data_IF_091483918708
#
_entry.id   IF_091483918708
#
_cell.length_a   1.000
_cell.length_b   1.000
_cell.length_c   1.000
_cell.angle_alpha   90.00
_cell.angle_beta   90.00
_cell.angle_gamma   90.00
#
_symmetry.space_group_name_H-M   'P 1'
#
loop_
_entity.id
_entity.type
_entity.pdbx_description
1 polymer ?
#
# COMPACT_ATOMS: atom_id res chain seq x y z
N UNK A 1 -7.44 8.17 33.37
CA UNK A 1 -6.44 6.73 32.65
C UNK A 1 -5.26 7.62 31.57
N UNK A 2 -4.27 7.42 32.22
CA UNK A 2 -3.25 8.05 32.03
C UNK A 2 -2.68 8.08 30.11
N UNK A 3 -2.27 9.35 29.83
CA UNK A 3 -2.13 9.80 28.39
C UNK A 3 -1.23 8.13 27.34
N UNK A 4 -1.59 8.49 26.29
CA UNK A 4 -1.26 7.58 25.79
C UNK A 4 0.20 7.89 25.52
N UNK A 5 1.46 6.35 26.21
CA UNK A 5 2.74 7.10 26.16
C UNK A 5 3.11 6.29 24.76
N UNK A 6 3.62 7.83 23.89
CA UNK A 6 4.42 7.23 22.60
C UNK A 6 5.53 6.79 22.81
N UNK A 7 6.45 6.77 24.03
CA UNK A 7 7.57 5.91 24.00
C UNK A 7 7.28 3.98 24.53
N UNK A 8 6.11 4.16 25.42
CA UNK A 8 5.63 2.54 24.98
C UNK A 8 4.81 2.61 23.98
N UNK A 9 4.34 2.99 22.96
CA UNK A 9 4.32 2.13 21.50
C UNK A 9 5.38 2.34 20.70
N UNK A 10 6.40 3.08 20.52
CA UNK A 10 7.76 2.55 20.47
C UNK A 10 8.13 1.74 20.61
N UNK A 11 8.66 1.76 21.94
CA UNK A 11 9.15 -0.34 22.26
C UNK A 11 8.30 -1.19 22.07
N UNK A 12 7.19 -0.97 22.16
CA UNK A 12 5.91 -2.00 21.64
C UNK A 12 6.45 -2.97 20.16
N UNK A 13 6.73 -1.43 19.49
CA UNK A 13 7.20 -1.95 17.70
C UNK A 13 8.62 -2.73 17.73
N UNK A 14 9.66 -2.47 18.39
CA UNK A 14 10.65 -3.12 18.91
C UNK A 14 10.59 -4.43 19.34
N UNK A 15 9.71 -4.52 20.42
CA UNK A 15 9.39 -6.04 20.83
C UNK A 15 8.94 -6.52 20.30
N UNK A 16 7.69 -6.18 19.08
CA UNK A 16 7.37 -6.54 18.19
C UNK A 16 8.41 -7.75 16.77
N UNK A 17 8.42 -6.61 16.31
CA UNK A 17 10.18 -6.72 15.76
C UNK A 17 10.86 -7.99 15.81
N UNK A 18 11.67 -8.02 17.33
CA UNK A 18 12.06 -8.85 17.98
C UNK A 18 11.83 -10.11 17.98
N UNK A 19 10.48 -10.15 18.27
CA UNK A 19 9.55 -11.06 18.33
C UNK A 19 9.77 -11.65 17.07
N UNK A 20 9.54 -11.60 15.99
CA UNK A 20 8.87 -11.96 14.80
C UNK A 20 10.14 -12.35 14.27
N UNK A 21 11.39 -11.41 14.29
CA UNK A 21 12.46 -11.63 13.65
C UNK A 21 12.91 -13.10 14.48
N UNK A 22 12.67 -13.31 15.38
CA UNK A 22 13.48 -14.30 16.44
C UNK A 22 13.58 -15.62 16.18
N UNK A 23 14.97 -16.53 16.08
CA UNK A 23 15.44 -17.40 15.19
C UNK A 23 14.56 -18.89 15.62
N UNK A 24 14.50 -19.66 14.69
CA UNK A 24 13.67 -20.83 14.60
C UNK A 24 13.95 -22.26 15.64
N UNK A 25 13.41 -21.90 16.55
CA UNK A 25 13.47 -23.14 17.70
C UNK A 25 12.81 -24.78 16.90
N UNK A 26 13.44 -25.76 17.79
CA UNK A 26 13.19 -27.09 17.52
C UNK A 26 11.69 -27.21 17.14
N UNK A 27 10.33 -26.40 18.16
CA UNK A 27 9.10 -26.39 17.80
C UNK A 27 8.43 -25.55 16.85
N UNK A 28 9.33 -25.82 15.73
CA UNK A 28 8.53 -24.37 14.50
C UNK A 28 7.24 -24.63 14.15
N UNK A 29 6.50 -25.27 14.66
CA UNK A 29 4.85 -24.74 13.88
C UNK A 29 4.35 -23.96 14.62
N UNK A 30 4.36 -24.36 15.95
CA UNK A 30 3.28 -23.70 17.13
C UNK A 30 4.13 -21.90 17.26
N UNK A 31 4.92 -21.71 17.18
CA UNK A 31 6.16 -20.52 16.88
C UNK A 31 5.93 -20.00 15.39
N UNK A 32 5.42 -20.57 14.56
CA UNK A 32 5.03 -19.91 13.17
C UNK A 32 3.82 -19.35 13.71
N UNK A 33 2.81 -20.40 13.78
CA UNK A 33 1.71 -19.91 14.31
C UNK A 33 1.37 -18.93 15.21
N UNK A 34 2.33 -18.76 16.34
CA UNK A 34 2.04 -17.62 17.11
C UNK A 34 2.32 -16.01 16.54
N UNK A 35 3.84 -16.21 15.98
CA UNK A 35 3.90 -15.41 14.77
C UNK A 35 3.22 -14.45 13.94
N UNK A 36 2.02 -15.55 13.38
CA UNK A 36 1.04 -15.32 12.35
C UNK A 36 -0.29 -14.59 13.15
N UNK A 37 -0.56 -15.54 14.77
CA UNK A 37 -1.69 -15.08 14.80
C UNK A 37 -1.20 -13.72 15.36
N UNK A 38 -0.34 -13.37 16.25
CA UNK A 38 0.26 -12.05 16.35
C UNK A 38 0.19 -10.73 15.89
N UNK A 39 0.21 -10.82 14.52
CA UNK A 39 0.22 -9.89 13.64
C UNK A 39 -0.68 -9.11 13.44
N UNK A 40 -2.07 -9.83 13.34
CA UNK A 40 -3.07 -9.38 12.87
C UNK A 40 -3.34 -8.34 14.17
N UNK A 41 -3.17 -8.61 15.29
CA UNK A 41 -3.71 -7.93 16.09
C UNK A 41 -2.56 -6.61 16.36
N UNK A 42 -1.41 -6.34 15.71
CA UNK A 42 -0.20 -5.78 15.85
C UNK A 42 -0.88 -4.80 14.70
N UNK A 43 -0.92 -5.05 13.43
CA UNK A 43 -0.87 -4.10 12.25
C UNK A 43 -2.76 -3.39 12.20
N UNK A 44 -3.14 -4.07 13.15
CA UNK A 44 -4.90 -3.40 13.08
C UNK A 44 -4.46 -2.66 14.52
N UNK A 45 -3.63 -2.53 15.76
CA UNK A 45 -3.58 -1.46 16.79
C UNK A 45 -2.32 -0.59 16.43
N UNK A 46 -1.48 -0.84 15.04
CA UNK A 46 -0.73 -0.13 14.72
C UNK A 46 -1.12 1.26 13.87
N UNK A 47 -2.09 0.39 12.98
CA UNK A 47 -2.98 1.75 12.08
C UNK A 47 -3.80 1.99 12.72
N UNK A 48 -4.31 1.59 13.51
CA UNK A 48 -5.34 2.59 14.58
C UNK A 48 -4.85 3.80 15.11
N UNK A 49 -3.78 3.81 15.38
CA UNK A 49 -2.84 4.70 16.15
C UNK A 49 -2.27 5.70 14.93
N UNK A 50 -2.05 5.25 14.10
CA UNK A 50 -1.56 6.05 13.08
C UNK A 50 -2.39 6.85 12.56
N UNK A 51 -1.93 8.41 11.80
CA UNK A 51 -1.17 9.31 12.72
C UNK A 51 -1.54 9.45 13.53
N UNK A 52 -0.62 9.77 14.97
CA UNK A 52 -0.41 9.88 16.22
C UNK A 52 0.31 9.51 17.20
N UNK A 53 -0.36 8.11 18.20
CA UNK A 53 0.48 7.66 19.12
C UNK A 53 1.98 6.73 18.72
N UNK A 54 0.89 5.80 17.29
CA UNK A 54 2.09 4.95 16.49
C UNK A 54 2.86 5.76 15.66
N UNK A 55 4.51 5.54 16.01
CA UNK A 55 5.19 6.17 15.22
C UNK A 55 5.69 5.57 14.00
N UNK A 56 5.53 5.98 12.58
CA UNK A 56 5.96 5.52 11.38
C UNK A 56 7.05 4.74 11.48
N UNK A 57 8.38 5.16 12.18
CA UNK A 57 9.40 3.90 11.64
C UNK A 57 9.12 3.01 12.65
N UNK A 58 8.29 2.70 13.77
CA UNK A 58 8.42 1.32 14.38
C UNK A 58 7.42 0.91 13.93
N UNK A 59 6.08 1.12 13.17
CA UNK A 59 5.15 0.76 12.18
C UNK A 59 6.07 -0.11 10.99
N UNK A 60 7.00 0.70 9.75
CA UNK A 60 7.48 0.62 8.51
C UNK A 60 8.35 -1.21 9.19
N UNK A 61 9.48 -0.17 10.47
CA UNK A 61 9.75 -1.51 10.97
C UNK A 61 9.21 -2.81 11.35
N UNK A 62 8.03 -2.82 11.93
CA UNK A 62 7.03 -3.89 12.04
C UNK A 62 6.62 -4.80 10.90
N UNK A 63 6.26 -3.77 9.77
CA UNK A 63 5.48 -4.15 8.60
C UNK A 63 7.12 -4.76 7.87
N UNK A 64 7.94 -4.24 7.74
CA UNK A 64 9.69 -4.97 7.23
C UNK A 64 9.86 -5.97 7.47
N UNK A 65 9.74 -6.24 8.78
CA UNK A 65 9.75 -7.69 9.76
C UNK A 65 8.67 -9.08 8.88
N UNK A 66 7.84 -8.60 9.39
CA UNK A 66 6.16 -9.20 9.01
C UNK A 66 6.81 -10.19 7.41
N UNK A 67 7.00 -8.75 6.77
CA UNK A 67 7.27 -9.51 5.07
C UNK A 67 8.14 -10.11 5.37
N UNK A 68 9.61 -9.72 5.97
CA UNK A 68 10.31 -10.97 6.07
C UNK A 68 11.04 -12.16 6.47
N UNK A 69 9.77 -12.04 7.59
CA UNK A 69 9.93 -13.19 8.46
C UNK A 69 9.38 -14.32 8.66
N UNK A 70 7.86 -13.65 8.49
CA UNK A 70 7.00 -14.95 7.97
C UNK A 70 7.21 -15.98 7.15
N UNK A 71 6.54 -16.94 6.91
CA UNK A 71 6.45 -18.17 5.51
C UNK A 71 5.71 -17.06 4.31
N UNK A 72 6.98 -17.17 2.82
CA UNK A 72 5.62 -16.74 1.83
C UNK A 72 4.48 -17.53 1.70
N UNK A 73 3.86 -16.01 1.01
CA UNK A 73 2.06 -16.83 1.05
C UNK A 73 1.39 -16.52 2.29
N UNK A 74 2.21 -16.50 3.73
CA UNK A 74 0.89 -15.99 4.22
C UNK A 74 0.24 -15.57 4.36
N UNK A 75 -1.61 -15.44 5.26
CA UNK A 75 -2.23 -14.81 5.21
C UNK A 75 -2.51 -13.58 5.87
N UNK A 76 -1.55 -14.08 7.17
CA UNK A 76 -1.44 -12.49 7.29
C UNK A 76 -0.44 -11.21 7.06
N UNK A 77 0.43 -11.94 5.39
CA UNK A 77 0.98 -11.03 5.00
C UNK A 77 0.17 -10.33 3.82
N UNK A 78 -0.78 -11.12 3.39
CA UNK A 78 -1.89 -10.53 2.44
C UNK A 78 -3.19 -9.66 3.56
N UNK A 79 -3.00 -10.37 5.04
CA UNK A 79 -3.69 -9.11 5.46
C UNK A 79 -3.10 -7.43 6.26
N UNK A 80 -1.60 -8.38 6.13
CA UNK A 80 -0.82 -6.53 6.48
C UNK A 80 -0.91 -5.26 5.38
N UNK A 81 -1.08 -6.43 4.46
CA UNK A 81 -0.76 -5.33 2.97
C UNK A 81 -2.05 -4.75 2.53
N UNK A 82 -3.33 -5.59 2.93
CA UNK A 82 -4.85 -5.28 2.55
C UNK A 82 -5.10 -4.14 3.93
N UNK A 83 -4.51 -3.75 4.92
CA UNK A 83 -4.72 -3.19 5.88
C UNK A 83 -4.07 -1.99 5.71
N UNK A 84 -3.13 -2.00 5.13
CA UNK A 84 -2.04 -0.95 4.72
C UNK A 84 -2.34 0.14 3.61
N UNK A 85 -2.98 -0.99 2.61
CA UNK A 85 -3.75 -0.28 1.25
C UNK A 85 -4.71 0.85 1.84
N UNK A 86 -5.65 -0.31 2.77
CA UNK A 86 -7.29 0.70 3.22
C UNK A 86 -6.57 1.94 3.92
N UNK A 87 -5.52 1.53 4.92
CA UNK A 87 -5.12 3.03 5.59
C UNK A 87 -4.78 4.54 4.68
N UNK A 88 -3.83 3.44 3.43
CA UNK A 88 -3.72 5.01 2.82
C UNK A 88 -4.93 5.27 2.21
N UNK A 89 -5.97 4.25 1.78
CA UNK A 89 -6.69 5.18 0.69
C UNK A 89 -7.81 6.11 2.13
N UNK A 90 -7.83 5.80 3.13
CA UNK A 90 -8.43 6.51 4.36
C UNK A 90 -8.13 7.37 4.57
N UNK A 91 -6.34 7.74 4.56
CA UNK A 91 -6.02 9.11 4.65
C UNK A 91 -5.68 9.81 3.59
N UNK A 92 -5.70 9.23 2.73
CA UNK A 92 -5.72 9.97 1.30
C UNK A 92 -7.38 10.90 0.73
N UNK A 93 -8.54 9.94 0.77
CA UNK A 93 -9.73 10.14 1.13
C UNK A 93 -9.94 11.48 2.17
N UNK A 94 -9.45 11.40 3.12
CA UNK A 94 -9.67 12.21 4.37
C UNK A 94 -9.35 14.15 3.83
N UNK A 95 -8.48 14.11 2.90
CA UNK A 95 -8.40 15.21 2.59
C UNK A 95 -8.76 15.57 1.39
N UNK A 96 -9.56 16.69 1.13
CA UNK A 96 -10.54 17.04 0.76
C UNK A 96 -10.28 17.74 -0.80
N UNK A 97 -11.06 17.18 -1.83
CA UNK A 97 -10.70 17.43 -3.31
C UNK A 97 -10.38 18.84 -3.85
N UNK A 98 -10.26 19.79 -3.06
CA UNK A 98 -10.33 21.44 -3.09
C UNK A 98 -8.95 21.65 -3.05
N UNK A 99 -7.96 21.07 -2.52
CA UNK A 99 -6.52 22.02 -2.84
C UNK A 99 -5.90 21.30 -3.55
N UNK A 100 -5.59 21.53 -4.75
CA UNK A 100 -4.95 20.74 -6.20
C UNK A 100 -3.33 21.24 -5.56
N UNK A 101 -2.88 22.11 -4.75
CA UNK A 101 -1.48 22.45 -4.63
C UNK A 101 -0.91 21.93 -3.35
N UNK A 102 -1.43 21.06 -2.13
CA UNK A 102 -0.95 19.98 -1.37
C UNK A 102 -0.39 18.81 -1.93
N UNK A 103 -1.44 17.97 -3.20
CA UNK A 103 -0.68 16.96 -3.86
C UNK A 103 0.65 17.46 -4.49
N UNK A 104 1.15 18.92 -4.64
CA UNK A 104 2.12 19.36 -5.50
C UNK A 104 3.30 18.68 -4.51
N UNK A 105 2.96 19.17 -3.34
CA UNK A 105 4.14 18.93 -1.87
C UNK A 105 3.90 17.64 -1.17
N UNK A 106 3.27 17.26 -1.15
CA UNK A 106 2.59 16.56 0.14
C UNK A 106 3.28 16.38 1.57
N UNK A 107 2.97 17.62 1.74
CA UNK A 107 3.72 18.62 2.80
C UNK A 107 2.81 18.70 3.67
N UNK A 108 2.55 18.55 5.35
CA UNK A 108 1.54 18.72 6.15
C UNK A 108 0.57 18.04 6.07
N UNK A 109 -0.38 17.70 5.82
CA UNK A 109 -2.20 16.90 6.11
C UNK A 109 -1.25 15.64 5.24
N UNK A 110 -0.72 15.85 4.23
CA UNK A 110 -0.37 14.20 3.33
C UNK A 110 0.88 13.91 3.62
N UNK A 111 1.54 14.21 4.57
CA UNK A 111 2.62 13.75 4.66
C UNK A 111 2.47 12.44 5.77
N UNK A 112 1.86 11.84 6.40
CA UNK A 112 1.00 10.73 7.15
C UNK A 112 0.86 9.47 5.54
N UNK A 113 -0.02 10.30 4.95
CA UNK A 113 -0.31 9.38 3.66
C UNK A 113 0.89 8.84 3.10
N UNK A 114 1.40 10.04 2.18
CA UNK A 114 2.48 9.60 1.80
C UNK A 114 3.37 8.61 2.11
N UNK A 115 4.02 8.26 3.75
CA UNK A 115 4.81 7.26 4.20
C UNK A 115 4.44 6.30 3.89
N UNK A 116 2.85 5.98 4.57
CA UNK A 116 2.30 4.82 4.06
C UNK A 116 2.15 4.26 2.28
N UNK A 117 2.21 5.33 1.72
CA UNK A 117 2.09 5.18 0.20
C UNK A 117 3.94 4.60 -0.30
N UNK A 118 4.61 5.50 0.43
CA UNK A 118 5.98 5.29 0.11
C UNK A 118 6.54 3.95 0.66
N UNK A 119 6.11 3.55 1.74
CA UNK A 119 6.29 1.76 2.53
C UNK A 119 5.60 0.64 1.36
N UNK A 120 4.10 1.16 1.00
CA UNK A 120 3.96 0.38 0.30
C UNK A 120 4.57 -0.15 -1.58
N UNK A 121 4.98 1.39 -2.11
CA UNK A 121 6.17 0.47 -2.94
C UNK A 121 6.80 0.49 -2.57
N UNK A 122 8.03 0.09 -1.62
CA UNK A 122 9.21 -0.48 -1.05
C UNK A 122 8.87 -1.40 -0.90
N UNK A 123 7.27 -2.01 -0.76
CA UNK A 123 7.09 -3.57 -0.35
C UNK A 123 7.30 -3.93 -1.80
N UNK A 124 6.93 -3.72 -3.28
CA UNK A 124 6.68 -4.27 -4.06
C UNK A 124 8.27 -5.33 -4.36
N UNK A 125 9.61 -4.44 -3.45
CA UNK A 125 10.90 -5.09 -3.64
C UNK A 125 11.23 -5.75 -2.83
N UNK A 126 10.16 -6.02 -1.80
CA UNK A 126 10.32 -6.78 -0.26
C UNK A 126 9.91 -7.86 -0.36
N UNK A 127 8.30 -8.12 -0.84
CA UNK A 127 7.29 -9.11 -0.51
C UNK A 127 7.78 -10.59 -1.11
N UNK A 128 7.31 -11.45 -1.03
CA UNK A 128 7.77 -12.76 -1.53
C UNK A 128 7.34 -12.45 -2.79
N UNK A 129 7.39 -13.32 -3.80
CA UNK A 129 6.84 -13.06 -5.56
C UNK A 129 5.74 -14.20 -5.37
N UNK A 130 4.88 -14.70 -4.54
CA UNK A 130 3.61 -14.77 -4.47
C UNK A 130 2.43 -13.90 -4.03
N UNK A 131 3.23 -13.03 -2.90
CA UNK A 131 2.63 -11.80 -2.55
C UNK A 131 2.07 -10.66 -3.62
N UNK A 132 3.83 -10.40 -4.19
CA UNK A 132 4.01 -9.24 -5.60
C UNK A 132 2.85 -8.57 -6.20
N UNK A 133 1.67 -10.39 -6.78
CA UNK A 133 0.50 -9.74 -7.69
C UNK A 133 -0.41 -8.56 -7.40
N UNK A 134 -0.64 -9.92 -5.77
CA UNK A 134 -1.73 -9.10 -4.71
C UNK A 134 -1.25 -7.63 -4.55
N UNK A 135 -0.26 -7.66 -4.01
CA UNK A 135 -0.49 -5.88 -3.74
C UNK A 135 0.38 -5.28 -4.99
N UNK A 136 0.92 -5.57 -6.23
CA UNK A 136 0.08 -4.67 -7.69
C UNK A 136 -1.20 -4.33 -8.03
N UNK A 137 -1.93 -5.30 -7.57
CA UNK A 137 -3.43 -4.79 -7.68
C UNK A 137 -4.31 -4.19 -6.90
N UNK A 138 -4.14 -4.22 -5.64
CA UNK A 138 -4.73 -3.39 -4.45
C UNK A 138 -3.70 -1.81 -4.42
N UNK A 139 -2.61 -1.84 -5.43
CA UNK A 139 -1.94 -0.64 -5.29
C UNK A 139 -2.47 0.14 -6.28
N UNK A 140 -2.88 -0.44 -7.44
CA UNK A 140 -3.32 0.14 -8.82
C UNK A 140 -4.86 0.42 -8.49
N UNK A 141 -5.34 -0.18 -7.75
CA UNK A 141 -6.75 0.46 -7.67
C UNK A 141 -6.59 1.39 -6.30
N UNK A 142 -5.81 1.41 -5.70
CA UNK A 142 -5.90 2.72 -5.27
C UNK A 142 -4.91 4.31 -6.25
N UNK A 143 -4.08 3.67 -6.65
CA UNK A 143 -3.41 4.90 -7.38
C UNK A 143 -4.33 5.48 -8.58
N UNK A 144 -5.46 4.48 -9.34
CA UNK A 144 -6.25 5.34 -9.83
C UNK A 144 -7.23 5.93 -9.35
N UNK A 145 -7.88 5.57 -7.83
CA UNK A 145 -8.38 6.48 -6.96
C UNK A 145 -7.91 7.84 -6.54
N UNK A 146 -6.65 7.98 -7.10
CA UNK A 146 -6.30 9.62 -6.29
C UNK A 146 -5.95 10.89 -7.16
N UNK A 147 -6.10 11.56 -6.89
CA UNK A 147 -6.11 13.38 -7.27
C UNK A 147 -5.00 12.98 -8.76
N UNK A 148 -5.10 13.64 -10.30
CA UNK A 148 -3.94 13.78 -11.52
C UNK A 148 -3.40 14.03 -10.55
N UNK A 149 -2.54 15.12 -9.90
CA UNK A 149 -1.50 15.46 -9.53
C UNK A 149 -0.93 14.65 -8.50
N UNK A 150 -1.36 13.70 -7.76
CA UNK A 150 -0.76 12.40 -6.53
C UNK A 150 -0.38 11.23 -7.24
N UNK A 151 -1.37 11.63 -8.40
CA UNK A 151 -0.99 9.74 -9.47
C UNK A 151 0.23 10.22 -10.26
N UNK A 152 -0.40 10.67 -11.04
CA UNK A 152 1.02 11.25 -12.07
C UNK A 152 2.69 10.99 -11.19
N UNK A 153 2.52 12.02 -9.68
CA UNK A 153 4.13 12.02 -8.78
C UNK A 153 3.97 10.32 -8.34
N UNK A 154 3.23 10.12 -7.90
CA UNK A 154 3.58 8.43 -8.01
C UNK A 154 4.10 7.54 -8.97
N UNK A 155 3.35 7.75 -10.16
CA UNK A 155 3.92 6.91 -11.33
C UNK A 155 4.98 7.46 -11.65
N UNK A 156 5.62 8.68 -11.60
CA UNK A 156 6.98 9.02 -11.53
C UNK A 156 7.84 8.54 -10.68
N UNK A 157 7.23 8.44 -9.55
CA UNK A 157 8.30 7.46 -8.94
C UNK A 157 8.65 5.88 -8.75
N UNK A 158 7.48 5.54 -9.18
CA UNK A 158 7.62 4.11 -9.45
C UNK A 158 8.22 4.01 -10.76
N UNK A 159 8.16 4.49 -11.78
CA UNK A 159 8.84 4.50 -12.77
C UNK A 159 10.37 4.78 -12.78
N UNK A 160 10.46 5.42 -11.56
CA UNK A 160 12.53 5.73 -11.41
C UNK A 160 12.93 4.35 -10.52
N UNK A 161 12.13 3.82 -9.32
CA UNK A 161 12.19 2.78 -9.06
C UNK A 161 12.47 1.39 -9.22
N UNK A 162 11.62 1.28 -10.78
CA UNK A 162 11.56 -0.06 -11.38
C UNK A 162 12.58 0.36 -12.42
N UNK A 163 13.16 1.18 -12.77
CA UNK A 163 14.18 1.83 -13.63
C UNK A 163 15.60 1.19 -13.16
N UNK A 164 15.73 2.03 -12.08
CA UNK A 164 16.83 1.22 -11.25
C UNK A 164 16.40 0.13 -10.48
N UNK A 165 16.24 -0.52 -10.50
CA UNK A 165 15.92 -1.87 -9.93
C UNK A 165 17.02 -3.04 -10.67
N UNK A 166 17.63 -3.87 -9.97
CA UNK A 166 18.32 -4.84 -10.16
C UNK A 166 18.06 -5.74 -10.33
N UNK A 167 16.85 -6.11 -9.66
CA UNK A 167 15.64 -7.06 -10.01
C UNK A 167 15.30 -7.86 -10.97
N UNK A 168 16.30 -8.66 -11.68
CA UNK A 168 15.93 -9.21 -13.31
C UNK A 168 14.48 -10.29 -12.95
N UNK A 169 14.13 -10.69 -11.76
CA UNK A 169 12.90 -11.66 -11.81
C UNK A 169 11.42 -10.83 -11.71
N UNK A 170 12.02 -9.79 -10.62
CA UNK A 170 10.39 -9.40 -10.73
C UNK A 170 10.43 -7.93 -12.00
N UNK A 171 11.39 -6.95 -12.32
CA UNK A 171 10.79 -6.30 -13.30
C UNK A 171 10.42 -6.08 -14.17
N UNK A 172 10.42 -7.54 -15.10
CA UNK A 172 9.54 -7.50 -16.46
C UNK A 172 8.04 -7.56 -15.76
N UNK A 173 8.09 -8.13 -14.66
CA UNK A 173 5.96 -8.18 -14.58
C UNK A 173 5.77 -6.36 -13.80
N UNK A 174 6.72 -6.35 -13.04
CA UNK A 174 6.50 -4.55 -12.71
C UNK A 174 6.83 -3.62 -14.13
N UNK A 175 7.36 -3.47 -14.78
CA UNK A 175 7.24 -2.70 -15.99
C UNK A 175 6.06 -2.89 -16.98
N UNK A 176 5.45 -4.43 -16.84
CA UNK A 176 4.45 -4.65 -18.17
C UNK A 176 3.28 -3.77 -16.95
N UNK A 177 3.29 -4.11 -15.87
CA UNK A 177 1.85 -3.44 -14.80
C UNK A 177 2.35 -2.07 -14.77
N UNK A 178 3.33 -1.52 -14.73
CA UNK A 178 3.23 -0.29 -14.98
C UNK A 178 2.88 0.57 -16.27
N UNK A 179 3.30 -0.36 -17.07
CA UNK A 179 2.45 0.48 -18.73
C UNK A 179 1.24 0.18 -18.44
N UNK A 180 0.35 -0.91 -18.46
CA UNK A 180 -0.91 -0.89 -17.78
C UNK A 180 -1.37 0.18 -16.94
N UNK A 181 -0.89 0.97 -15.56
CA UNK A 181 -1.18 1.61 -15.15
C UNK A 181 -1.51 2.94 -15.57
N UNK A 182 -0.76 3.45 -16.61
CA UNK A 182 -0.15 4.36 -17.13
C UNK A 182 -1.56 4.61 -18.86
N UNK A 183 -1.56 3.33 -19.34
CA UNK A 183 -2.68 3.50 -20.06
C UNK A 183 -4.38 3.54 -19.46
N UNK A 184 -4.51 2.95 -18.69
CA UNK A 184 -5.35 3.31 -17.24
C UNK A 184 -5.81 5.21 -17.07
N UNK A 185 -4.22 5.17 -16.69
CA UNK A 185 -4.58 6.53 -16.19
C UNK A 185 -4.56 7.68 -17.19
N UNK A 186 -4.68 7.22 -18.71
CA UNK A 186 -4.66 8.27 -20.26
C UNK A 186 -5.98 7.95 -20.29
N UNK A 187 -6.89 6.55 -20.38
CA UNK A 187 -8.03 6.86 -20.55
C UNK A 187 -9.38 7.64 -19.58
N UNK A 188 -9.16 7.80 -18.52
CA UNK A 188 -9.64 8.56 -17.40
C UNK A 188 -9.19 10.15 -18.13
N UNK A 189 -8.27 10.46 -18.57
CA UNK A 189 -7.88 12.29 -18.92
C UNK A 189 -9.08 12.32 -20.31
N UNK A 190 -9.15 11.32 -20.62
CA UNK A 190 -9.85 11.60 -22.95
C UNK A 190 -11.50 11.55 -22.45
N UNK A 191 -11.74 10.81 -21.45
CA UNK A 191 -13.07 10.49 -20.59
C UNK A 191 -13.87 12.27 -20.02
N UNK A 192 -12.70 12.74 -19.66
CA UNK A 192 -12.84 13.75 -18.82
C UNK A 192 -13.41 15.27 -20.10
N UNK A 193 -12.29 15.15 -20.79
CA UNK A 193 -12.91 15.90 -22.02
C UNK A 193 -14.54 16.20 -22.34
N UNK A 194 -15.13 17.44 -22.07
CA UNK A 194 -16.55 17.57 -22.38
C UNK A 194 -16.25 17.53 -23.87
N UNK A 195 -17.22 16.27 -24.27
CA UNK A 195 -18.34 16.57 -25.49
C UNK A 195 -19.34 17.40 -25.17
N UNK A 196 -19.02 18.54 -25.96
CA UNK A 196 -20.21 19.57 -25.87
C UNK A 196 -21.12 18.47 -27.00
N UNK A 197 -22.46 18.88 -27.03
CA UNK A 197 -24.02 18.08 -27.24
C UNK A 197 -23.64 16.57 -27.17
N UNK A 198 -24.89 16.28 -26.15
CA UNK A 198 -26.44 15.59 -26.33
C UNK A 198 -26.33 14.50 -25.53
N UNK A 199 -27.87 14.44 -24.67
CA UNK A 199 -28.54 13.42 -23.74
C UNK A 199 -27.95 12.11 -24.51
N UNK A 200 -27.90 10.94 -23.60
CA UNK A 200 -28.80 10.74 -22.67
C UNK A 200 -28.24 9.28 -22.20
N UNK A 201 -28.77 9.28 -20.06
CA UNK A 201 -28.79 8.14 -19.69
C UNK A 201 -28.34 6.77 -19.87
N UNK A 202 -27.22 6.72 -19.24
CA UNK A 202 -27.17 4.91 -18.17
C UNK A 202 -26.05 4.51 -17.61
N UNK A 203 -25.93 5.27 -16.19
CA UNK A 203 -25.30 4.99 -15.30
C UNK A 203 -25.39 3.76 -14.50
N UNK A 204 -24.43 2.92 -14.06
CA UNK A 204 -23.97 1.93 -12.99
C UNK A 204 -23.25 0.41 -13.74
N UNK A 205 -23.22 0.20 -14.99
CA UNK A 205 -22.24 -1.07 -15.30
C UNK A 205 -20.56 -1.15 -15.84
N UNK A 206 -20.49 -0.07 -16.00
CA UNK A 206 -19.04 0.54 -16.37
C UNK A 206 -17.86 0.55 -15.19
N UNK A 207 -18.03 0.59 -14.06
CA UNK A 207 -16.88 0.69 -13.34
C UNK A 207 -16.66 -0.72 -13.01
N UNK A 208 -17.38 -1.89 -12.73
CA UNK A 208 -17.02 -3.10 -12.40
C UNK A 208 -16.01 -3.96 -13.70
N UNK A 209 -16.44 -3.67 -14.85
CA UNK A 209 -15.51 -4.10 -16.10
C UNK A 209 -14.26 -3.74 -16.19
N UNK A 210 -13.75 -2.17 -15.68
CA UNK A 210 -12.78 -1.38 -15.45
C UNK A 210 -11.73 -2.60 -14.74
N UNK A 211 -12.16 -3.06 -12.98
CA UNK A 211 -11.50 -3.63 -12.28
C UNK A 211 -11.01 -4.76 -12.79
N UNK A 212 -12.29 -6.03 -13.27
CA UNK A 212 -11.82 -7.04 -13.95
C UNK A 212 -10.39 -7.08 -15.07
N UNK A 213 -10.45 -6.04 -16.04
CA UNK A 213 -9.46 -6.11 -16.66
C UNK A 213 -7.70 -6.18 -16.22
N UNK A 214 -7.99 -5.37 -14.91
CA UNK A 214 -6.69 -5.30 -14.56
C UNK A 214 -5.88 -7.06 -14.00
N UNK A 215 -7.23 -7.61 -13.67
CA UNK A 215 -6.85 -9.17 -13.11
C UNK A 215 -6.58 -10.19 -14.97
N UNK A 216 -7.09 -9.69 -15.32
CA UNK A 216 -7.15 -10.40 -16.76
C UNK A 216 -5.48 -10.18 -17.39
N UNK A 217 -4.38 -9.35 -16.90
CA UNK A 217 -3.55 -8.98 -17.56
C UNK A 217 -2.15 -9.37 -16.36
N UNK A 218 -2.20 -9.88 -15.22
CA UNK A 218 -1.45 -9.96 -14.70
C UNK A 218 -0.96 -11.69 -14.66
#
# INVERSE_FOLDING_TARGET
MGHPNGKVARYSHSVFVAFVSSGKDPSQDERVLLKEQLLFYYIQRSLEGYPGITPFEGMASGVAAIVRHLPAGSPAIFYCIHSLVEKATSLSCSVSSHDSDLWKNWEGELEPSKKVLDLLLRLLALVDIQVLPSLMKLLAQLIVQLPVSGRDMLLNQLYQQIAESDDVIRKPALVSWLQSLLYLSSQDTDKRKPELVGKTASHEIVDSISLNRISARL
#
